data_IF_099364136959
#
_entry.id   IF_099364136959
#
_cell.length_a   1.000
_cell.length_b   1.000
_cell.length_c   1.000
_cell.angle_alpha   90.00
_cell.angle_beta   90.00
_cell.angle_gamma   90.00
#
_symmetry.space_group_name_H-M   'P 1'
#
loop_
_entity.id
_entity.type
_entity.pdbx_description
1 polymer ?
#
# COMPACT_ATOMS: atom_id res chain seq x y z
N UNK A 1 -31.89 23.96 8.57
CA UNK A 1 -31.13 22.63 8.61
C UNK A 1 -31.40 21.52 9.74
N UNK A 2 -32.32 20.98 8.89
CA UNK A 2 -32.40 19.94 10.01
C UNK A 2 -31.31 18.88 10.42
N UNK A 3 -31.25 18.43 11.67
CA UNK A 3 -30.36 17.42 12.21
C UNK A 3 -30.05 16.24 10.68
N UNK A 4 -31.33 15.57 10.29
CA UNK A 4 -31.12 14.71 8.91
C UNK A 4 -30.75 15.35 7.82
N UNK A 5 -30.83 16.55 7.09
CA UNK A 5 -30.16 16.90 6.23
C UNK A 5 -28.83 16.61 6.65
N UNK A 6 -27.90 17.38 7.58
CA UNK A 6 -26.80 17.28 8.14
C UNK A 6 -25.99 16.28 8.07
N UNK A 7 -27.00 14.88 8.44
CA UNK A 7 -26.55 13.68 7.78
C UNK A 7 -26.19 13.41 6.99
N UNK A 8 -27.34 13.29 5.98
CA UNK A 8 -27.75 12.71 4.81
C UNK A 8 -26.36 13.43 3.86
N UNK A 9 -25.87 15.04 4.00
CA UNK A 9 -25.18 15.71 3.14
C UNK A 9 -23.60 15.04 3.47
N UNK A 10 -23.30 14.90 5.44
CA UNK A 10 -22.19 13.92 5.07
C UNK A 10 -21.69 13.23 4.87
N UNK A 11 -23.34 12.02 4.84
CA UNK A 11 -23.06 10.83 4.03
C UNK A 11 -22.56 10.73 2.61
N UNK A 12 -23.06 11.90 1.67
CA UNK A 12 -23.41 11.91 0.50
C UNK A 12 -21.21 12.43 0.46
N UNK A 13 -20.51 13.18 0.95
CA UNK A 13 -19.50 13.46 1.02
C UNK A 13 -18.78 12.60 1.91
N UNK A 14 -18.77 11.45 2.48
CA UNK A 14 -17.96 10.42 3.07
C UNK A 14 -18.20 9.17 1.47
N UNK A 15 -19.26 9.38 0.48
CA UNK A 15 -19.19 7.97 -0.24
C UNK A 15 -18.46 8.59 -1.46
N UNK A 16 -18.34 10.12 -1.52
CA UNK A 16 -18.06 10.48 -2.79
C UNK A 16 -16.31 10.64 -3.03
N UNK A 17 -15.89 11.21 -1.26
CA UNK A 17 -14.82 10.56 -1.02
C UNK A 17 -13.96 9.17 -1.13
N UNK A 18 -15.16 8.29 -0.85
CA UNK A 18 -14.62 6.70 -1.17
C UNK A 18 -14.42 6.36 -2.41
N UNK A 19 -15.41 6.91 -3.33
CA UNK A 19 -15.55 6.35 -4.64
C UNK A 19 -14.15 7.01 -5.56
N UNK A 20 -14.05 8.46 -4.91
CA UNK A 20 -12.78 8.80 -5.63
C UNK A 20 -11.09 8.39 -5.41
N UNK A 21 -11.31 8.20 -3.79
CA UNK A 21 -10.59 7.15 -3.06
C UNK A 21 -10.26 5.67 -3.81
N UNK A 22 -10.51 5.37 -4.26
CA UNK A 22 -10.61 3.84 -4.62
C UNK A 22 -9.62 3.89 -5.61
N UNK A 23 -9.27 4.21 -6.34
CA UNK A 23 -8.46 4.33 -7.20
C UNK A 23 -6.28 4.38 -7.17
N UNK A 24 -6.73 5.92 -5.74
CA UNK A 24 -5.37 5.91 -5.29
C UNK A 24 -5.04 4.84 -4.36
N UNK A 25 -5.89 4.47 -3.47
CA UNK A 25 -5.99 3.39 -2.50
C UNK A 25 -5.30 1.94 -3.29
N UNK A 26 -5.80 1.74 -4.71
CA UNK A 26 -5.45 0.32 -5.39
C UNK A 26 -3.92 0.72 -5.85
N UNK A 27 -3.29 2.34 -6.27
CA UNK A 27 -2.10 2.02 -6.59
C UNK A 27 -1.31 2.29 -5.33
N UNK A 28 -1.84 2.28 -4.03
CA UNK A 28 -1.14 2.51 -2.55
C UNK A 28 -0.88 1.10 -2.69
N UNK A 29 -1.37 0.11 -2.38
CA UNK A 29 -1.75 -0.89 -2.50
C UNK A 29 -0.60 -1.77 -2.97
N UNK A 30 -0.98 -1.64 -4.44
CA UNK A 30 0.17 -2.37 -5.05
C UNK A 30 2.02 -2.25 -5.50
N UNK A 31 1.88 -0.41 -5.09
CA UNK A 31 3.26 -0.02 -4.79
C UNK A 31 3.65 -0.70 -4.05
N UNK A 32 2.86 -0.71 -2.56
CA UNK A 32 3.58 -1.73 -1.17
C UNK A 32 3.80 -3.08 -1.23
N UNK A 33 2.95 -3.72 -2.61
CA UNK A 33 3.54 -5.01 -2.91
C UNK A 33 4.60 -4.93 -3.93
N UNK A 34 4.98 -4.18 -4.66
CA UNK A 34 5.91 -4.03 -5.57
C UNK A 34 7.21 -4.34 -4.75
N UNK A 35 6.88 -3.02 -3.92
CA UNK A 35 8.31 -2.90 -2.79
C UNK A 35 8.77 -4.00 -2.12
N UNK A 36 7.78 -5.01 -1.46
CA UNK A 36 7.93 -6.21 -0.92
C UNK A 36 8.52 -7.11 -1.46
N UNK A 37 7.91 -7.39 -2.85
CA UNK A 37 8.29 -8.37 -3.88
C UNK A 37 9.85 -8.11 -4.63
N UNK A 38 9.86 -7.19 -4.67
CA UNK A 38 11.44 -6.15 -4.88
C UNK A 38 12.65 -6.98 -3.77
N UNK A 39 12.23 -6.65 -2.50
CA UNK A 39 13.20 -6.79 -1.45
C UNK A 39 12.83 -8.61 -1.19
N UNK A 40 12.15 -9.53 -1.47
CA UNK A 40 12.21 -10.87 -1.30
C UNK A 40 12.91 -11.51 -2.52
N UNK A 41 12.80 -10.94 -3.83
CA UNK A 41 13.21 -11.43 -4.72
C UNK A 41 15.30 -10.90 -4.73
N UNK A 42 15.40 -9.80 -3.78
CA UNK A 42 16.59 -9.45 -3.83
C UNK A 42 17.05 -10.27 -2.46
N UNK A 43 16.20 -11.04 -1.82
CA UNK A 43 16.82 -11.60 -0.74
C UNK A 43 17.17 -13.29 -1.11
N UNK A 44 15.81 -13.76 -2.13
CA UNK A 44 17.10 -14.78 -2.61
C UNK A 44 17.96 -14.93 -4.07
N UNK A 45 18.17 -13.98 -4.62
CA UNK A 45 19.24 -13.91 -5.40
C UNK A 45 20.65 -13.68 -4.16
N UNK A 46 20.35 -13.07 -3.26
CA UNK A 46 21.64 -13.01 -2.05
C UNK A 46 21.47 -14.37 -1.53
N UNK A 47 20.80 -14.87 -1.22
CA UNK A 47 21.11 -16.65 -0.59
C UNK A 47 21.00 -17.06 -1.36
N UNK A 48 21.19 -16.86 -2.95
CA UNK A 48 21.73 -18.02 -4.34
C UNK A 48 22.94 -17.37 -5.02
N UNK A 49 23.95 -16.41 -4.48
CA UNK A 49 24.96 -15.92 -4.66
C UNK A 49 24.52 -14.92 -6.23
N UNK A 50 23.27 -14.79 -6.71
CA UNK A 50 23.31 -14.57 -8.13
C UNK A 50 23.43 -13.04 -8.28
N UNK A 51 22.99 -12.04 -7.52
CA UNK A 51 23.20 -11.22 -7.28
C UNK A 51 24.02 -10.51 -7.51
N UNK A 52 24.66 -9.88 -8.72
CA UNK A 52 25.65 -8.55 -9.03
C UNK A 52 25.84 -7.24 -8.30
N UNK A 53 26.11 -6.66 -7.88
CA UNK A 53 26.49 -4.92 -7.67
C UNK A 53 25.11 -4.06 -8.37
N UNK A 54 24.63 -4.30 -9.53
CA UNK A 54 24.01 -3.14 -10.55
C UNK A 54 22.48 -3.85 -10.32
N UNK A 55 22.66 -4.87 -10.21
CA UNK A 55 20.55 -5.60 -10.44
C UNK A 55 20.00 -5.55 -8.68
N UNK A 56 21.27 -5.37 -7.65
CA UNK A 56 20.80 -4.75 -6.19
C UNK A 56 20.45 -3.18 -6.48
N UNK A 57 21.16 -2.60 -7.11
CA UNK A 57 21.14 -0.60 -7.61
C UNK A 57 19.68 -0.71 -7.91
N UNK A 58 19.48 -1.21 -9.07
CA UNK A 58 18.39 -1.33 -9.81
C UNK A 58 16.67 -1.69 -9.23
N UNK A 59 16.96 -2.81 -8.08
CA UNK A 59 16.23 -2.99 -7.31
C UNK A 59 15.68 -2.12 -6.66
N UNK A 60 16.59 -1.67 -5.48
CA UNK A 60 16.29 -0.63 -4.58
C UNK A 60 15.89 0.80 -5.27
N UNK A 61 15.91 1.36 -6.69
CA UNK A 61 15.72 1.87 -7.67
C UNK A 61 13.97 2.20 -7.43
N UNK A 62 13.88 1.11 -7.86
CA UNK A 62 12.38 0.65 -8.54
C UNK A 62 11.71 0.85 -6.93
N UNK A 63 11.88 -0.41 -5.78
CA UNK A 63 11.66 0.11 -4.63
C UNK A 63 11.41 1.26 -4.19
N UNK A 64 12.13 2.23 -4.72
CA UNK A 64 12.20 3.86 -3.64
C UNK A 64 10.85 4.58 -4.98
N UNK A 65 11.33 3.85 -6.20
CA UNK A 65 9.83 4.58 -7.35
C UNK A 65 8.71 4.22 -6.80
N UNK A 66 8.59 2.82 -5.93
CA UNK A 66 7.05 2.27 -5.52
C UNK A 66 6.49 3.08 -4.45
N UNK A 67 7.73 3.31 -3.20
CA UNK A 67 7.70 4.01 -2.62
C UNK A 67 6.80 5.39 -2.18
N UNK A 68 7.82 6.21 -3.63
CA UNK A 68 6.91 7.26 -4.23
C UNK A 68 5.62 7.18 -4.21
N UNK A 69 5.40 6.36 -4.97
CA UNK A 69 3.86 6.56 -5.85
C UNK A 69 2.78 6.27 -4.61
N UNK A 70 3.33 5.51 -3.82
CA UNK A 70 2.75 5.02 -2.41
C UNK A 70 2.45 6.49 -1.30
N UNK A 71 2.95 6.85 -1.17
CA UNK A 71 3.70 8.09 -0.24
C UNK A 71 2.00 9.36 -1.26
N UNK A 72 2.58 9.28 -2.67
CA UNK A 72 1.48 10.56 -3.42
C UNK A 72 0.36 9.97 -3.23
N UNK A 73 -0.22 8.46 -3.39
CA UNK A 73 -1.31 8.46 -3.39
C UNK A 73 -1.94 8.24 -1.88
N UNK A 74 -1.84 7.77 -1.10
CA UNK A 74 -1.86 8.41 0.68
C UNK A 74 -2.15 9.82 1.16
N UNK A 75 -1.10 10.94 0.53
CA UNK A 75 -1.72 11.93 0.29
C UNK A 75 -2.92 12.55 -0.36
N UNK A 76 -2.96 11.88 -1.46
CA UNK A 76 -4.00 12.37 -2.49
C UNK A 76 -5.86 11.63 -1.64
N UNK A 77 -5.44 10.68 -1.16
CA UNK A 77 -6.82 10.04 -0.05
C UNK A 77 -6.61 10.77 0.97
N UNK A 78 -5.82 11.23 1.71
CA UNK A 78 -5.96 12.18 2.88
C UNK A 78 -6.83 13.75 2.68
N UNK A 79 -6.42 14.32 1.14
CA UNK A 79 -6.94 14.91 1.32
C UNK A 79 -8.21 15.24 0.21
N UNK A 80 -8.93 14.26 -0.11
CA UNK A 80 -10.38 13.68 -0.02
C UNK A 80 -11.19 13.66 0.91
N UNK A 81 -10.50 13.41 2.16
CA UNK A 81 -10.81 12.54 3.28
C UNK A 81 -10.98 14.21 4.65
N UNK A 82 -10.34 14.85 4.44
CA UNK A 82 -10.45 16.20 5.18
C UNK A 82 -11.77 16.84 5.07
N UNK A 83 -12.35 17.45 3.91
CA UNK A 83 -13.61 17.80 4.08
C UNK A 83 -14.76 16.95 5.15
N UNK A 84 -15.10 15.52 4.37
CA UNK A 84 -15.81 15.13 5.71
C UNK A 84 -15.54 14.45 6.98
N UNK A 85 -14.06 14.78 7.16
CA UNK A 85 -13.68 14.00 8.69
C UNK A 85 -13.02 15.19 9.37
N UNK A 86 -12.32 16.00 8.42
CA UNK A 86 -11.20 17.07 9.31
C UNK A 86 -10.03 16.34 9.04
N UNK A 87 -9.04 17.59 9.45
CA UNK A 87 -7.43 17.11 8.96
C UNK A 87 -6.95 16.14 10.06
N UNK A 88 -7.78 16.11 11.51
CA UNK A 88 -7.53 15.19 12.31
C UNK A 88 -8.15 13.64 11.83
N UNK A 89 -9.55 13.73 11.31
CA UNK A 89 -10.08 12.81 11.13
C UNK A 89 -9.21 12.16 9.84
N UNK A 90 -9.01 12.21 9.04
CA UNK A 90 -7.88 12.12 8.07
C UNK A 90 -6.43 11.60 7.84
N UNK A 91 -5.78 12.24 8.65
CA UNK A 91 -4.87 11.79 9.30
C UNK A 91 -5.11 10.54 10.38
N UNK A 92 -6.07 10.02 11.29
CA UNK A 92 -6.20 9.12 11.62
C UNK A 92 -6.61 7.94 10.73
N UNK A 93 -7.44 8.25 9.92
CA UNK A 93 -8.18 7.37 8.45
C UNK A 93 -6.52 6.39 7.51
N UNK A 94 -5.69 7.81 7.10
CA UNK A 94 -4.44 7.30 6.66
C UNK A 94 -3.59 6.06 7.61
N UNK A 95 -3.57 6.41 8.68
CA UNK A 95 -2.76 5.71 9.30
C UNK A 95 -3.23 4.28 9.51
N UNK A 96 -4.69 4.35 9.74
CA UNK A 96 -5.64 3.00 9.63
C UNK A 96 -5.81 2.17 8.88
N UNK A 97 -5.81 3.01 7.38
CA UNK A 97 -5.16 2.57 5.98
C UNK A 97 -3.89 2.04 5.62
N UNK A 98 -2.96 2.64 6.16
CA UNK A 98 -1.74 2.34 6.12
C UNK A 98 -1.23 1.15 6.57
N UNK A 99 -1.64 0.67 8.28
CA UNK A 99 -2.26 -0.58 8.89
C UNK A 99 -2.53 -1.48 7.93
N UNK A 100 -4.06 -1.16 7.37
CA UNK A 100 -4.33 -2.53 7.10
C UNK A 100 -3.85 -2.72 5.69
N UNK A 101 -3.34 -2.28 4.96
CA UNK A 101 -2.30 -2.57 3.95
C UNK A 101 -1.27 -3.40 4.01
N UNK A 102 -0.64 -2.68 5.76
CA UNK A 102 0.69 -3.62 5.39
C UNK A 102 -0.01 -5.13 6.49
N UNK A 103 -0.73 -5.34 6.86
CA UNK A 103 -1.67 -6.18 7.52
C UNK A 103 -1.95 -7.69 6.23
N UNK A 104 -2.78 -6.44 5.79
CA UNK A 104 -3.09 -7.55 4.51
C UNK A 104 -1.75 -8.08 3.28
N UNK A 105 -1.02 -7.40 3.14
CA UNK A 105 0.39 -7.83 2.62
C UNK A 105 0.82 -9.02 3.14
N UNK A 106 0.96 -8.91 4.12
CA UNK A 106 2.00 -10.05 5.09
C UNK A 106 1.28 -11.39 5.18
N UNK A 107 0.05 -11.76 4.47
CA UNK A 107 -0.79 -13.31 4.15
C UNK A 107 -0.07 -13.63 2.73
N UNK A 108 0.61 -12.16 1.84
CA UNK A 108 0.60 -12.81 0.57
C UNK A 108 1.96 -12.72 0.97
N UNK A 109 3.09 -12.12 1.48
CA UNK A 109 4.15 -12.57 1.54
C UNK A 109 4.53 -13.89 1.70
N UNK A 110 3.85 -14.22 3.24
CA UNK A 110 4.49 -15.54 3.84
C UNK A 110 3.10 -16.59 2.55
N UNK A 111 2.43 -16.70 2.33
CA UNK A 111 2.12 -17.44 1.23
C UNK A 111 3.65 -17.53 0.01
N UNK A 112 4.01 -16.76 -0.83
CA UNK A 112 5.56 -16.50 -1.44
C UNK A 112 6.56 -17.45 -1.11
N UNK A 113 6.35 -16.88 0.19
CA UNK A 113 7.89 -17.30 1.07
C UNK A 113 7.86 -18.92 1.19
N UNK A 114 7.01 -19.47 1.84
CA UNK A 114 6.64 -20.84 1.33
C UNK A 114 6.14 -21.43 0.89
N UNK A 115 5.66 -21.11 -0.33
CA UNK A 115 6.08 -21.61 -1.92
C UNK A 115 7.26 -22.13 -2.22
N UNK A 116 8.27 -20.81 -1.87
CA UNK A 116 9.72 -20.79 -2.65
C UNK A 116 10.35 -21.98 -1.14
N UNK A 117 10.04 -22.06 -0.29
CA UNK A 117 10.76 -23.09 0.63
C UNK A 117 10.58 -24.59 0.18
N UNK A 118 9.23 -24.75 -0.13
CA UNK A 118 8.49 -26.23 -0.45
C UNK A 118 9.48 -26.37 -1.62
N UNK A 119 10.00 -25.34 -2.78
CA UNK A 119 10.48 -25.95 -4.01
C UNK A 119 11.87 -26.29 -3.92
N UNK A 120 12.56 -25.76 -2.51
CA UNK A 120 14.00 -25.64 -2.37
C UNK A 120 14.04 -27.00 -1.62
N UNK A 121 13.01 -27.78 -0.65
CA UNK A 121 13.04 -29.37 -0.62
C UNK A 121 13.04 -30.66 -1.57
N UNK A 122 12.10 -29.69 -2.69
CA UNK A 122 12.18 -31.17 -3.39
C UNK A 122 13.10 -30.73 -4.73
N UNK A 123 14.33 -30.15 -4.47
CA UNK A 123 15.11 -30.08 -5.47
C UNK A 123 16.13 -31.11 -5.03
#
# INVERSE_FOLDING_TARGET
MDIIETILSWFSEMADAFRDSSAYLTWAFFSVIAVYMTWITLDVQREKHLSKGPVRALAWGISILFLVIYAINIVAIANLFTKPLGEAGASMLIMAITLMLVINVYPVLSGVVAGMKQKKENE
#
